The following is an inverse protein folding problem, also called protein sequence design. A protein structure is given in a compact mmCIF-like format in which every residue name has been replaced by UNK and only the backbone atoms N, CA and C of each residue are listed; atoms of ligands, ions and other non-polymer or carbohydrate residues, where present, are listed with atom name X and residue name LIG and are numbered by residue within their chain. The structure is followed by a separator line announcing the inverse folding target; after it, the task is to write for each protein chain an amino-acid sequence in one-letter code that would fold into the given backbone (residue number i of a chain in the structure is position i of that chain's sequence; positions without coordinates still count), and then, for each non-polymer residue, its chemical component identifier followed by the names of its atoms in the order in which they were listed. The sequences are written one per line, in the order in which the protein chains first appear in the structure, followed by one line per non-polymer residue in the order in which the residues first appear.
data_IF_246938395296
#
_entry.id   IF_246938395296
#
_cell.length_a   1.000
_cell.length_b   1.000
_cell.length_c   1.000
_cell.angle_alpha   90.00
_cell.angle_beta   90.00
_cell.angle_gamma   90.00
#
_symmetry.space_group_name_H-M   'P 1'
#
loop_
_entity.id
_entity.type
_entity.pdbx_description
1 polymer ?
#
# COMPACT_ATOMS: atom_id res chain seq x y z
N UNK A 1 0.64 -7.52 9.24
CA UNK A 1 0.36 -6.57 8.37
C UNK A 1 -1.37 -6.70 7.68
N UNK A 2 -2.19 -6.12 8.19
CA UNK A 2 -3.44 -6.36 7.79
C UNK A 2 -3.40 -4.94 6.91
N UNK A 3 -3.44 -5.05 5.31
CA UNK A 3 -3.15 -4.33 4.56
C UNK A 3 -4.62 -3.85 3.85
N UNK A 4 -5.56 -4.19 4.48
CA UNK A 4 -6.93 -3.65 3.94
C UNK A 4 -7.09 -1.40 3.77
N UNK A 5 -5.98 -0.88 3.94
CA UNK A 5 -6.20 -0.11 4.18
C UNK A 5 -5.34 0.84 3.15
N UNK A 6 -5.76 0.71 2.14
CA UNK A 6 -4.86 1.56 0.81
C UNK A 6 -5.89 2.67 0.75
N UNK A 7 -6.89 3.12 1.02
CA UNK A 7 -7.44 4.15 0.70
C UNK A 7 -7.13 5.39 2.00
N UNK A 8 -6.46 4.47 3.17
CA UNK A 8 -6.16 5.52 4.00
C UNK A 8 -4.91 5.95 3.26
N UNK A 9 -4.03 5.95 2.68
CA UNK A 9 -2.59 6.33 2.57
C UNK A 9 -2.80 7.72 2.40
N UNK A 10 -3.49 8.08 1.71
CA UNK A 10 -3.32 9.34 0.46
C UNK A 10 -4.29 10.60 1.65
N UNK A 11 -4.95 10.02 1.94
CA UNK A 11 -6.20 11.02 2.97
C UNK A 11 -5.33 10.94 4.39
N UNK A 12 -4.21 10.35 4.97
CA UNK A 12 -3.88 9.97 5.93
C UNK A 12 -2.53 10.53 6.25
N UNK A 13 -2.33 11.32 4.98
CA UNK A 13 -0.79 12.25 5.25
C UNK A 13 -1.46 13.68 4.33
N UNK A 14 -2.76 13.94 3.82
CA UNK A 14 -2.90 14.48 2.63
C UNK A 14 -4.12 15.72 3.74
N UNK A 15 -4.61 15.22 4.94
CA UNK A 15 -5.14 15.93 5.55
C UNK A 15 -5.41 15.37 7.50
N UNK A 16 -5.14 16.91 8.17
CA UNK A 16 -5.34 16.50 9.27
C UNK A 16 -6.74 16.52 9.93
N UNK A 17 -7.67 16.82 9.05
CA UNK A 17 -9.13 16.23 10.01
C UNK A 17 -9.88 15.28 9.49
N UNK A 18 -9.17 14.25 9.13
CA UNK A 18 -9.96 12.81 8.80
C UNK A 18 -9.82 12.42 10.18
N UNK A 19 -11.16 11.81 10.75
CA UNK A 19 -11.36 11.23 12.08
C UNK A 19 -10.16 9.96 11.78
N UNK A 20 -10.31 8.75 11.11
CA UNK A 20 -9.90 8.11 10.82
C UNK A 20 -8.12 8.34 11.46
N UNK A 21 -7.65 9.13 10.80
CA UNK A 21 -5.85 9.84 10.88
C UNK A 21 -6.32 10.00 12.67
N UNK A 22 -7.73 11.27 13.08
CA UNK A 22 -6.97 11.22 14.38
C UNK A 22 -7.66 10.00 15.49
N UNK A 23 -7.87 9.01 15.14
CA UNK A 23 -8.15 7.49 15.35
C UNK A 23 -6.77 6.82 15.63
N UNK A 24 -6.05 7.23 14.49
CA UNK A 24 -5.00 5.93 14.46
C UNK A 24 -3.97 6.94 15.49
N UNK A 25 -3.89 7.93 15.44
CA UNK A 25 -2.84 8.72 16.26
C UNK A 25 -3.51 8.72 17.66
N UNK A 26 -4.47 8.41 18.10
CA UNK A 26 -4.71 7.79 19.68
C UNK A 26 -4.19 6.79 19.68
N UNK A 27 -5.05 5.68 18.65
CA UNK A 27 -4.64 4.64 18.95
C UNK A 27 -3.01 4.13 18.92
N UNK A 28 -2.67 4.88 18.36
CA UNK A 28 -0.65 4.50 18.34
C UNK A 28 -0.35 5.53 19.64
N UNK A 29 -0.85 6.28 19.94
CA UNK A 29 -0.11 7.04 21.46
C UNK A 29 -0.55 5.97 22.94
N UNK A 30 -1.84 5.59 22.65
CA UNK A 30 -2.03 4.22 23.42
C UNK A 30 -1.68 2.99 23.44
N UNK A 31 -0.24 2.90 22.57
CA UNK A 31 0.12 1.83 22.72
C UNK A 31 0.98 1.51 24.01
N UNK A 32 1.23 0.71 24.29
CA UNK A 32 1.95 -0.32 25.83
C UNK A 32 2.80 -1.21 25.81
N UNK A 33 2.85 -1.67 23.99
CA UNK A 33 4.35 -2.95 24.49
C UNK A 33 5.01 -2.13 23.27
N UNK A 34 6.12 -2.49 23.15
CA UNK A 34 7.22 -2.44 22.46
C UNK A 34 7.00 -2.79 20.60
N UNK A 35 7.12 -1.23 19.09
CA UNK A 35 6.73 -1.67 18.76
C UNK A 35 7.60 -0.87 17.58
N UNK A 36 7.97 -1.35 16.26
CA UNK A 36 8.75 -0.33 15.55
C UNK A 36 6.98 0.03 14.38
N UNK A 37 7.43 1.24 14.43
CA UNK A 37 6.58 2.12 13.30
C UNK A 37 7.53 2.44 11.93
N UNK A 38 7.25 2.14 10.76
CA UNK A 38 7.88 2.53 9.55
C UNK A 38 6.91 3.65 9.04
N UNK A 39 7.51 5.01 8.68
CA UNK A 39 7.14 5.68 8.04
C UNK A 39 8.06 6.31 6.74
N UNK A 40 6.96 7.57 6.01
CA UNK A 40 7.96 7.91 5.04
C UNK A 40 8.40 9.09 5.42
N UNK A 41 9.93 9.07 5.55
CA UNK A 41 10.70 10.18 5.71
C UNK A 41 10.67 11.84 6.05
N UNK A 42 9.68 12.23 4.83
CA UNK A 42 8.71 13.22 4.33
C UNK A 42 8.14 13.48 5.83
N UNK A 43 7.24 12.47 6.44
CA UNK A 43 6.16 12.89 7.26
C UNK A 43 6.68 12.61 8.53
N UNK A 44 7.89 12.52 8.80
CA UNK A 44 8.21 11.74 10.27
C UNK A 44 8.25 13.03 11.51
N UNK A 45 8.18 14.32 11.11
CA UNK A 45 7.78 15.62 12.02
C UNK A 45 5.96 15.44 12.52
N UNK A 46 5.42 14.51 11.14
CA UNK A 46 3.79 14.35 11.64
C UNK A 46 3.17 13.04 12.09
N UNK A 47 4.68 12.19 12.62
CA UNK A 47 4.20 10.57 12.43
C UNK A 47 3.29 10.40 13.15
N UNK A 48 2.64 9.39 13.43
CA UNK A 48 1.71 9.21 14.46
C UNK A 48 1.92 8.83 15.68
N UNK A 49 1.89 8.73 16.68
CA UNK A 49 2.54 7.74 17.74
C UNK A 49 4.05 8.98 17.83
N UNK A 50 4.58 9.90 17.81
CA UNK A 50 5.80 10.33 17.83
C UNK A 50 5.40 10.99 19.78
N UNK A 51 6.69 10.78 19.89
CA UNK A 51 6.19 10.67 21.06
C UNK A 51 5.84 9.37 22.32
N UNK A 52 5.74 8.73 22.07
CA UNK A 52 5.40 7.34 22.72
C UNK A 52 6.77 6.32 22.70
N UNK A 53 6.75 6.53 23.92
CA UNK A 53 8.49 5.55 24.40
C UNK A 53 8.17 4.40 23.92
N UNK A 54 7.32 3.18 23.55
CA UNK A 54 7.32 1.82 23.03
C UNK A 54 7.39 1.99 21.93
N UNK A 55 7.18 3.43 21.20
CA UNK A 55 7.09 3.24 19.59
C UNK A 55 8.77 4.04 19.16
N UNK A 56 9.63 2.43 18.76
CA UNK A 56 10.79 2.65 17.77
C UNK A 56 10.59 3.70 16.36
N UNK A 57 10.03 4.80 16.33
CA UNK A 57 10.16 5.19 14.67
C UNK A 57 11.36 5.27 13.88
N UNK A 58 10.99 4.32 12.76
CA UNK A 58 12.04 4.14 11.72
C UNK A 58 11.29 4.66 10.73
N UNK A 59 12.56 5.38 9.29
CA UNK A 59 12.06 5.75 8.54
C UNK A 59 12.50 5.11 6.96
N UNK A 60 11.68 5.83 5.70
CA UNK A 60 12.04 5.07 4.70
C UNK A 60 11.94 6.04 3.80
N UNK A 61 12.33 5.87 2.27
CA UNK A 61 12.67 6.63 1.33
C UNK A 61 11.42 6.28 0.62
N UNK A 62 10.30 7.37 0.47
CA UNK A 62 9.40 7.15 -0.39
C UNK A 62 9.19 7.61 -2.06
N UNK A 63 10.83 7.54 -2.87
CA UNK A 63 11.07 8.00 -3.57
C UNK A 63 11.27 6.97 -5.06
N UNK A 64 10.12 7.18 -5.78
CA UNK A 64 9.82 6.04 -7.10
C UNK A 64 11.43 5.66 -7.71
N UNK A 65 11.98 5.18 -8.11
CA UNK A 65 13.29 4.93 -8.71
C UNK A 65 12.83 3.86 -10.10
N UNK A 66 13.13 4.13 -11.45
CA UNK A 66 12.82 3.61 -12.38
C UNK A 66 13.88 4.21 -13.29
N UNK A 67 14.06 3.16 -14.28
CA UNK A 67 15.10 3.38 -15.01
C UNK A 67 15.94 2.17 -15.13
N UNK A 68 17.19 2.06 -15.68
CA UNK A 68 18.23 0.71 -15.58
C UNK A 68 18.14 -0.32 -14.10
N UNK A 69 18.29 -1.40 -14.31
CA UNK A 69 17.60 -2.28 -13.82
C UNK A 69 19.21 -2.49 -12.31
N UNK A 70 20.57 -1.84 -13.02
CA UNK A 70 21.37 -2.01 -12.26
C UNK A 70 21.53 -0.82 -11.12
N UNK A 71 20.63 0.29 -11.60
CA UNK A 71 20.16 1.78 -10.67
C UNK A 71 19.18 1.07 -9.62
N UNK A 72 18.20 0.71 -10.48
CA UNK A 72 16.92 0.45 -9.41
C UNK A 72 17.63 -0.54 -8.28
N UNK A 73 18.18 -1.63 -8.70
CA UNK A 73 18.59 -2.88 -7.73
C UNK A 73 19.56 -1.79 -6.42
N UNK A 74 20.14 -1.42 -7.38
CA UNK A 74 21.50 -0.15 -5.60
C UNK A 74 20.74 0.31 -5.22
N UNK A 75 19.42 1.69 -5.71
CA UNK A 75 18.39 2.41 -4.94
C UNK A 75 17.75 1.36 -3.92
N UNK A 76 17.13 0.41 -4.57
CA UNK A 76 16.34 0.04 -3.38
C UNK A 76 17.39 -1.18 -2.36
N UNK A 77 18.70 -1.61 -2.38
CA UNK A 77 19.22 -2.38 -1.72
C UNK A 77 19.46 -1.34 -0.67
N UNK A 78 20.27 0.10 -1.30
CA UNK A 78 20.50 1.07 0.00
C UNK A 78 19.37 1.71 0.58
N UNK A 79 18.35 1.07 0.28
CA UNK A 79 17.00 2.25 0.84
C UNK A 79 16.68 3.22 0.20
N UNK A 80 16.94 3.91 -0.40
CA UNK A 80 17.33 5.55 -1.25
C UNK A 80 16.14 5.94 -2.14
N UNK A 81 15.39 3.87 -2.42
CA UNK A 81 14.35 4.44 -3.48
C UNK A 81 13.91 3.18 -3.39
N UNK A 82 12.33 3.26 -3.94
CA UNK A 82 11.61 1.93 -4.09
C UNK A 82 10.80 1.77 -5.70
N UNK A 83 10.14 1.04 -6.25
CA UNK A 83 9.46 1.04 -6.98
C UNK A 83 8.62 1.96 -7.15
N UNK A 84 7.41 2.70 -7.53
CA UNK A 84 6.38 4.05 -7.36
C UNK A 84 5.63 3.45 -6.87
N UNK A 85 5.70 4.13 -4.99
CA UNK A 85 4.82 3.70 -4.02
C UNK A 85 3.35 4.20 -4.20
N UNK A 86 2.63 4.09 -5.28
CA UNK A 86 1.08 4.28 -5.29
C UNK A 86 0.25 3.69 -4.10
N UNK A 87 0.52 2.62 -3.43
CA UNK A 87 -0.14 2.46 -2.52
C UNK A 87 0.89 1.95 -0.90
N UNK A 88 0.19 1.23 -0.01
CA UNK A 88 0.68 1.21 1.14
C UNK A 88 1.66 -0.33 0.98
N UNK A 89 0.81 -0.98 0.13
CA UNK A 89 1.17 -2.43 -0.28
C UNK A 89 2.86 -2.70 -1.16
N UNK A 90 3.26 -1.92 -1.81
CA UNK A 90 4.82 -1.71 -2.56
C UNK A 90 5.14 -1.40 -1.67
N UNK A 91 5.75 -0.18 -0.54
CA UNK A 91 6.53 -0.33 0.43
C UNK A 91 6.28 -0.77 1.91
N UNK A 92 5.17 -1.41 1.72
CA UNK A 92 5.27 -2.65 2.99
C UNK A 92 6.28 -4.02 2.16
N UNK A 93 6.07 -4.59 1.20
CA UNK A 93 7.03 -5.49 0.76
C UNK A 93 8.63 -5.35 0.67
N UNK A 94 8.38 -3.78 0.31
CA UNK A 94 9.90 -3.68 0.42
C UNK A 94 10.57 -2.66 1.70
N UNK A 95 10.37 -3.07 2.65
CA UNK A 95 10.45 -2.74 3.91
C UNK A 95 10.23 -4.41 4.66
N UNK A 96 10.01 -5.69 4.24
CA UNK A 96 10.09 -7.02 4.43
C UNK A 96 11.29 -7.83 3.76
N UNK A 97 11.79 -7.08 2.82
CA UNK A 97 12.55 -7.45 1.70
C UNK A 97 13.79 -6.76 2.06
N UNK A 98 13.81 -5.50 2.37
CA UNK A 98 15.12 -4.73 3.04
C UNK A 98 14.82 -5.20 4.89
N UNK A 99 14.43 -5.98 5.36
CA UNK A 99 14.51 -6.68 6.75
C UNK A 99 14.86 -8.06 6.47
N UNK A 100 15.32 -8.47 5.40
CA UNK A 100 15.87 -9.51 4.97
C UNK A 100 14.72 -11.06 5.21
N UNK A 101 13.77 -10.64 5.34
CA UNK A 101 12.75 -11.80 4.83
C UNK A 101 12.66 -12.35 3.23
N UNK A 102 13.01 -13.60 3.45
CA UNK A 102 13.33 -14.64 2.11
C UNK A 102 11.82 -14.98 1.84
N UNK A 103 11.19 -15.11 2.29
CA UNK A 103 9.49 -15.15 1.86
C UNK A 103 8.32 -14.62 2.69
N UNK A 104 7.74 -13.26 1.74
CA UNK A 104 6.63 -12.74 1.71
C UNK A 104 5.76 -13.10 1.24
N UNK A 105 4.14 -13.02 1.87
CA UNK A 105 3.61 -13.64 1.96
C UNK A 105 2.48 -12.34 1.84
N UNK A 106 1.88 -11.82 0.45
CA UNK A 106 0.83 -11.08 0.66
C UNK A 106 -0.97 -11.93 0.92
N UNK A 107 -1.45 -11.07 1.71
CA UNK A 107 -3.40 -11.94 2.16
C UNK A 107 -3.72 -10.21 2.22
N UNK A 108 -5.34 -10.24 1.18
CA UNK A 108 -6.40 -9.02 1.69
C UNK A 108 -5.59 -8.06 0.62
N UNK A 109 -5.20 -8.42 -0.07
CA UNK A 109 -4.82 -7.27 -1.52
C UNK A 109 -5.61 -8.01 -2.82
N UNK A 110 -6.57 -7.82 -2.43
CA UNK A 110 -7.59 -8.22 -4.07
C UNK A 110 -7.58 -7.13 -5.40
N UNK A 111 -7.25 -6.19 -5.00
CA UNK A 111 -6.94 -4.80 -6.14
C UNK A 111 -8.23 -5.04 -7.05
N UNK A 112 -9.04 -5.26 -7.21
CA UNK A 112 -10.26 -5.51 -7.99
C UNK A 112 -10.49 -4.28 -8.26
N UNK A 113 -9.85 -3.09 -8.56
CA UNK A 113 -10.43 -1.40 -8.20
C UNK A 113 -11.01 -1.82 -10.19
N UNK A 114 -10.83 -2.26 -10.74
CA UNK A 114 -11.49 -2.33 -12.52
C UNK A 114 -12.17 -2.77 -12.40
N UNK A 115 -13.14 -3.87 -11.60
CA UNK A 115 -14.24 -3.97 -11.94
C UNK A 115 -15.59 -3.61 -11.62
N UNK A 116 -15.03 -2.04 -10.73
CA UNK A 116 -15.81 -1.05 -10.05
C UNK A 116 -16.03 0.23 -11.23
N UNK A 117 -15.27 0.04 -11.72
CA UNK A 117 -15.16 1.55 -12.29
C UNK A 117 -16.03 2.03 -13.68
N UNK A 118 -16.83 2.64 -13.55
CA UNK A 118 -17.78 3.16 -14.11
C UNK A 118 -17.55 4.70 -14.83
N UNK A 119 -18.39 5.51 -15.87
CA UNK A 119 -18.15 6.50 -15.80
C UNK A 119 -19.92 6.71 -16.22
N UNK A 120 -20.27 8.03 -15.56
CA UNK A 120 -22.22 8.22 -15.46
C UNK A 120 -22.49 8.98 -16.54
N UNK A 121 -23.71 9.48 -16.40
CA UNK A 121 -24.45 10.17 -17.83
C UNK A 121 -23.90 11.81 -17.80
N UNK A 122 -22.97 11.88 -16.54
CA UNK A 122 -22.52 13.46 -16.57
C UNK A 122 -20.88 13.53 -16.50
N UNK A 123 -20.65 12.25 -17.38
CA UNK A 123 -19.16 12.00 -17.57
C UNK A 123 -18.34 12.09 -16.17
N UNK A 124 -18.72 11.82 -14.80
CA UNK A 124 -17.72 11.54 -14.08
C UNK A 124 -17.42 9.79 -13.73
N UNK A 125 -16.25 10.05 -13.52
CA UNK A 125 -15.80 8.46 -13.18
C UNK A 125 -16.06 8.30 -11.79
N UNK A 126 -16.83 6.97 -11.42
CA UNK A 126 -17.21 6.82 -10.20
C UNK A 126 -16.45 5.08 -10.18
N UNK A 127 -16.34 5.11 -8.97
CA UNK A 127 -15.71 3.92 -8.54
C UNK A 127 -16.49 3.28 -7.16
N UNK A 128 -17.23 2.21 -7.09
CA UNK A 128 -17.65 1.32 -5.71
C UNK A 128 -16.88 0.92 -5.61
N UNK A 129 -15.62 1.08 -4.15
CA UNK A 129 -15.04 -0.16 -3.56
C UNK A 129 -15.91 -0.58 -2.32
N UNK A 130 -16.54 -2.09 -2.57
CA UNK A 130 -16.82 -2.53 -1.62
C UNK A 130 -16.18 -2.82 -0.57
N UNK A 131 -16.02 -2.43 0.82
CA UNK A 131 -15.28 -2.71 1.79
C UNK A 131 -15.76 -3.92 1.94
N UNK A 132 -14.74 -4.76 3.18
CA UNK A 132 -15.08 -5.91 3.57
C UNK A 132 -15.74 -5.85 5.05
N UNK A 133 -16.25 -4.44 5.49
CA UNK A 133 -16.93 -4.16 6.68
C UNK A 133 -18.00 -3.56 5.86
N UNK A 134 -19.59 -4.37 7.04
CA UNK A 134 -20.89 -3.62 6.75
C UNK A 134 -20.55 -2.05 6.48
N UNK A 135 -20.97 -1.87 5.21
CA UNK A 135 -21.12 -0.12 5.05
C UNK A 135 -22.15 0.36 5.49
N UNK A 136 -22.36 1.16 6.42
CA UNK A 136 -23.39 2.07 6.71
C UNK A 136 -23.64 2.85 5.13
N UNK A 137 -25.04 3.39 5.22
CA UNK A 137 -25.66 4.70 3.64
C UNK A 137 -24.51 5.36 3.92
N UNK A 138 -23.63 6.10 5.07
CA UNK A 138 -22.73 7.47 4.55
C UNK A 138 -21.27 6.50 4.20
N UNK A 139 -21.34 5.29 4.36
CA UNK A 139 -19.88 4.75 3.14
C UNK A 139 -20.21 4.40 1.77
N UNK A 140 -21.53 4.38 1.63
CA UNK A 140 -22.18 4.03 0.15
C UNK A 140 -22.23 5.80 -0.69
N UNK A 141 -22.11 6.45 0.27
CA UNK A 141 -22.47 7.70 -0.01
C UNK A 141 -20.91 8.27 -0.85
N UNK A 142 -19.46 7.92 0.06
CA UNK A 142 -18.63 7.94 -0.18
C UNK A 142 -18.16 7.09 -1.16
N UNK A 143 -18.54 6.00 -1.48
CA UNK A 143 -17.96 5.02 -2.82
C UNK A 143 -18.31 5.62 -3.37
N UNK A 144 -19.36 6.22 -3.95
CA UNK A 144 -20.13 7.16 -5.30
C UNK A 144 -19.12 8.41 -5.08
N UNK A 145 -18.40 9.34 -3.99
CA UNK A 145 -17.51 10.10 -4.84
C UNK A 145 -16.13 10.07 -4.62
N UNK A 146 -15.96 9.57 -5.86
CA UNK A 146 -14.33 10.04 -5.83
C UNK A 146 -13.30 9.36 -6.91
N UNK A 147 -13.76 9.88 -8.05
CA UNK A 147 -12.46 9.94 -8.80
C UNK A 147 -11.82 11.20 -8.62
N UNK A 148 -12.25 12.14 -7.57
CA UNK A 148 -11.82 13.55 -7.29
C UNK A 148 -11.91 14.42 -7.96
N UNK A 149 -12.98 13.94 -9.37
CA UNK A 149 -12.71 14.72 -10.22
C UNK A 149 -11.55 14.45 -11.60
N UNK A 150 -10.99 13.34 -11.36
CA UNK A 150 -10.18 12.87 -12.41
C UNK A 150 -10.48 11.84 -13.44
N UNK A 151 -10.24 12.66 -14.87
CA UNK A 151 -10.70 11.72 -15.81
C UNK A 151 -10.20 10.27 -15.88
N UNK A 152 -11.00 8.97 -16.64
CA UNK A 152 -11.18 7.47 -16.38
C UNK A 152 -9.44 7.59 -16.79
N UNK A 153 -9.05 8.17 -17.54
CA UNK A 153 -7.24 7.93 -18.18
C UNK A 153 -6.41 7.88 -17.52
N UNK A 154 -6.42 9.33 -16.76
CA UNK A 154 -5.68 9.37 -15.47
C UNK A 154 -5.40 8.03 -14.22
N UNK A 155 -7.06 8.15 -13.91
CA UNK A 155 -7.40 6.90 -13.07
C UNK A 155 -6.41 5.14 -13.22
N UNK A 156 -6.84 4.76 -14.58
CA UNK A 156 -6.35 3.79 -14.88
C UNK A 156 -4.62 4.25 -15.11
N UNK A 157 -4.02 5.01 -15.84
CA UNK A 157 -2.64 4.94 -15.52
C UNK A 157 -2.24 5.33 -13.84
N UNK A 158 -2.78 5.38 -12.98
CA UNK A 158 -2.51 5.37 -11.74
C UNK A 158 -1.93 3.88 -11.54
N UNK A 159 -3.09 3.35 -12.13
CA UNK A 159 -3.47 1.54 -11.74
C UNK A 159 -2.67 0.93 -12.31
N UNK A 160 -2.38 1.55 -13.87
CA UNK A 160 -1.00 1.15 -14.63
C UNK A 160 0.35 1.21 -13.64
N UNK A 161 0.65 2.03 -12.92
CA UNK A 161 1.77 2.34 -12.48
C UNK A 161 2.00 1.36 -11.31
N UNK A 162 0.76 1.21 -10.68
CA UNK A 162 0.49 0.06 -9.40
C UNK A 162 1.12 -1.15 -9.51
N UNK A 163 0.11 -1.90 -10.88
CA UNK A 163 1.05 -2.75 -10.96
C UNK A 163 2.13 -3.07 -11.98
N UNK A 164 2.29 -2.37 -12.32
CA UNK A 164 4.28 -2.28 -12.93
C UNK A 164 4.91 -2.70 -11.84
N UNK A 165 4.68 -1.24 -10.63
CA UNK A 165 5.46 -1.68 -9.49
C UNK A 165 5.50 -3.01 -9.06
N UNK A 166 4.43 -4.05 -8.97
CA UNK A 166 4.49 -5.42 -8.58
C UNK A 166 5.71 -6.41 -9.24
N UNK A 167 5.80 -5.73 -10.41
CA UNK A 167 6.56 -6.70 -11.31
C UNK A 167 7.85 -6.70 -10.90
N UNK A 168 8.03 -5.24 -10.65
CA UNK A 168 9.47 -4.53 -10.34
C UNK A 168 10.22 -5.19 -9.37
N UNK A 169 8.97 -5.44 -8.17
CA UNK A 169 9.62 -5.95 -6.69
C UNK A 169 9.56 -7.56 -6.89
N UNK A 170 9.19 -8.18 -7.63
CA UNK A 170 8.78 -9.66 -7.89
C UNK A 170 10.75 -9.81 -8.44
N UNK A 171 10.96 -8.79 -9.47
CA UNK A 171 12.20 -9.09 -10.34
C UNK A 171 13.28 -8.42 -9.22
N UNK A 172 13.48 -7.52 -8.32
CA UNK A 172 14.14 -7.25 -7.39
C UNK A 172 14.21 -8.30 -6.38
N UNK A 173 12.92 -8.91 -5.98
CA UNK A 173 13.02 -10.35 -5.22
C UNK A 173 13.57 -11.41 -5.62
N UNK A 174 13.38 -11.84 -6.41
CA UNK A 174 14.39 -12.45 -7.06
C UNK A 174 15.65 -12.53 -7.30
N UNK A 175 16.02 -11.01 -7.71
CA UNK A 175 17.76 -10.61 -8.05
C UNK A 175 18.42 -10.92 -6.07
N UNK A 176 17.88 -10.12 -5.23
CA UNK A 176 18.36 -10.93 -3.96
C UNK A 176 18.30 -12.49 -2.87
N UNK A 177 17.64 -12.95 -3.75
CA UNK A 177 17.21 -15.05 -3.64
C UNK A 177 15.97 -14.52 -2.77
N UNK A 178 15.03 -13.98 -3.06
CA UNK A 178 13.62 -13.64 -1.79
C UNK A 178 12.48 -14.10 -3.05
N UNK A 179 11.42 -14.47 -2.15
CA UNK A 179 10.51 -14.42 -3.12
C UNK A 179 9.42 -13.96 -2.62
N UNK A 180 8.20 -13.25 -3.26
CA UNK A 180 7.08 -13.01 -3.18
C UNK A 180 5.73 -13.90 -3.31
N UNK A 181 4.91 -14.11 -2.73
CA UNK A 181 3.72 -15.04 -2.95
C UNK A 181 3.02 -14.16 -2.41
N UNK A 182 1.14 -14.29 -3.32
CA UNK A 182 0.52 -13.77 -3.76
C UNK A 182 -0.97 -15.14 -3.23
N UNK A 183 -0.80 -14.64 -1.77
CA UNK A 183 -2.10 -15.57 -0.88
C UNK A 183 -3.52 -15.13 -0.60
N UNK A 184 -3.58 -13.97 -1.78
CA UNK A 184 -5.10 -13.93 -1.86
C UNK A 184 -5.82 -14.06 -2.53
N UNK A 185 -6.90 -14.90 -2.61
CA UNK A 185 -7.88 -15.21 -3.48
C UNK A 185 -8.29 -13.93 -4.58
N UNK A 186 -8.90 -14.72 -6.04
CA UNK A 186 -9.49 -13.63 -6.46
C UNK A 186 -8.71 -12.99 -6.92
N UNK A 187 -7.34 -12.10 -6.46
CA UNK A 187 -6.74 -10.84 -6.73
C UNK A 187 -6.18 -10.52 -7.78
N UNK A 188 -5.87 -9.46 -8.40
CA UNK A 188 -5.49 -8.58 -9.40
C UNK A 188 -4.66 -8.40 -9.76
N UNK A 189 -3.47 -8.61 -8.20
CA UNK A 189 -2.17 -8.67 -8.48
C UNK A 189 -1.65 -9.81 -8.89
N UNK A 190 -0.87 -10.11 -9.90
CA UNK A 190 -0.47 -11.20 -10.81
C UNK A 190 0.88 -11.07 -11.22
N UNK A 191 1.72 -10.33 -10.98
CA UNK A 191 3.12 -10.39 -10.61
C UNK A 191 4.08 -11.13 -9.81
N UNK A 192 3.37 -11.74 -8.68
CA UNK A 192 3.77 -12.49 -7.66
C UNK A 192 3.03 -14.41 -7.84
N UNK A 193 3.93 -15.12 -7.35
CA UNK A 193 3.25 -16.28 -7.88
C UNK A 193 1.90 -16.77 -6.70
N UNK A 194 1.06 -17.46 -7.11
CA UNK A 194 -0.03 -17.80 -6.12
C UNK A 194 0.63 -19.01 -5.32
N UNK A 195 0.52 -18.62 -3.84
CA UNK A 195 0.43 -19.63 -2.90
C UNK A 195 -0.69 -19.50 -1.70
N UNK A 196 -1.46 -20.48 -1.97
CA UNK A 196 -2.78 -20.57 -0.56
C UNK A 196 -1.98 -20.48 0.70
N UNK A 197 -2.58 -19.93 1.59
CA UNK A 197 -2.23 -20.18 3.22
C UNK A 197 -1.64 -21.70 3.32
N UNK A 198 -2.57 -21.84 3.31
CA UNK A 198 -3.15 -24.13 3.50
C UNK A 198 -2.08 -24.60 3.02
N UNK A 199 -1.03 -24.30 2.17
CA UNK A 199 0.06 -24.65 1.73
C UNK A 199 1.40 -24.11 2.11
N UNK A 200 1.35 -23.73 2.94
CA UNK A 200 2.66 -22.70 3.86
C UNK A 200 2.87 -23.67 4.95
N UNK A 201 3.97 -24.63 4.78
CA UNK A 201 4.63 -25.81 5.67
C UNK A 201 4.82 -24.61 7.16
N UNK A 202 4.20 -25.28 8.09
CA UNK A 202 4.68 -24.66 9.55
C UNK A 202 5.97 -24.69 10.09
#
# INVERSE_FOLDING_TARGET
LVGSEMCIRDSFFTSNDNDNVKRLHENLSAVDWPMTLLVPTQYTAKAPGAGNGNIDLRTYNAVGVEGYKWLENAAFKSMRGMPRPRNVLIPSIMAALALGFKNVYIVGADHSWTRTLSVNDNNEVVSIQPHFYKDSDSELARTKAVSMGLPLHKILQSMVVAFRSYYTIERYARHIGANVYNSTPGSFVDAFQRRPLDMIDR
#
